data_IF_205447000373
#
_entry.id   IF_205447000373
#
_cell.length_a   1.000
_cell.length_b   1.000
_cell.length_c   1.000
_cell.angle_alpha   90.00
_cell.angle_beta   90.00
_cell.angle_gamma   90.00
#
_symmetry.space_group_name_H-M   'P 1'
#
loop_
_entity.id
_entity.type
_entity.pdbx_description
1 polymer ?
#
# COMPACT_ATOMS: atom_id res chain seq x y z
N UNK A 1 -11.51 12.65 -31.60
CA UNK A 1 -11.03 12.19 -31.44
C UNK A 1 -10.31 11.92 -30.46
N UNK A 2 -10.12 11.50 -30.74
CA UNK A 2 -8.88 11.45 -29.65
C UNK A 2 -8.80 12.03 -28.75
N UNK A 3 -8.67 12.84 -28.63
CA UNK A 3 -7.98 14.19 -27.84
C UNK A 3 -9.21 13.47 -26.73
N UNK A 4 -9.87 13.37 -27.05
CA UNK A 4 -10.51 13.41 -25.69
C UNK A 4 -10.43 12.89 -24.48
N UNK A 5 -10.48 11.78 -24.52
CA UNK A 5 -9.80 11.23 -23.52
C UNK A 5 -8.94 11.78 -23.10
N UNK A 6 -8.13 11.38 -22.76
CA UNK A 6 -6.66 12.42 -22.58
C UNK A 6 -7.62 12.79 -21.49
N UNK A 7 -8.09 13.79 -21.60
CA UNK A 7 -8.33 14.60 -20.53
C UNK A 7 -8.88 13.93 -19.32
N UNK A 8 -9.38 13.19 -19.66
CA UNK A 8 -10.43 12.43 -18.73
C UNK A 8 -9.47 12.17 -17.41
N UNK A 9 -7.86 11.90 -17.92
CA UNK A 9 -7.48 10.66 -16.82
C UNK A 9 -6.90 12.45 -16.37
N UNK A 10 -6.22 12.75 -16.90
CA UNK A 10 -6.17 14.05 -16.04
C UNK A 10 -7.12 14.32 -14.44
N UNK A 11 -8.00 14.24 -14.97
CA UNK A 11 -8.67 14.92 -13.80
C UNK A 11 -8.84 13.64 -12.71
N UNK A 12 -9.02 12.78 -12.98
CA UNK A 12 -8.73 11.77 -11.50
C UNK A 12 -7.27 11.84 -11.17
N UNK A 13 -6.81 12.31 -11.85
CA UNK A 13 -5.21 12.51 -11.25
C UNK A 13 -5.39 13.49 -9.67
N UNK A 14 -5.86 14.77 -10.57
CA UNK A 14 -6.12 15.51 -9.68
C UNK A 14 -6.95 15.63 -8.23
N UNK A 15 -7.92 14.72 -8.67
CA UNK A 15 -8.38 14.58 -7.14
C UNK A 15 -7.55 13.99 -6.75
N UNK A 16 -7.21 12.66 -6.74
CA UNK A 16 -6.26 12.10 -5.86
C UNK A 16 -5.23 13.16 -5.48
N UNK A 17 -4.34 14.00 -5.77
CA UNK A 17 -3.83 15.03 -5.12
C UNK A 17 -4.41 15.85 -4.32
N UNK A 18 -5.35 16.16 -4.39
CA UNK A 18 -6.01 17.23 -3.24
C UNK A 18 -6.48 16.81 -2.22
N UNK A 19 -6.65 15.42 -1.91
CA UNK A 19 -7.05 14.94 -1.23
C UNK A 19 -6.43 13.66 -0.15
N UNK A 20 -6.67 13.68 1.02
CA UNK A 20 -5.92 12.36 2.06
C UNK A 20 -6.31 11.27 1.35
N UNK A 21 -5.47 10.41 1.62
CA UNK A 21 -5.86 9.22 1.28
C UNK A 21 -6.80 8.08 1.70
N UNK A 22 -7.43 7.44 1.70
CA UNK A 22 -8.29 6.86 2.68
C UNK A 22 -7.66 5.29 3.43
N UNK A 23 -7.82 5.01 4.65
CA UNK A 23 -7.08 4.06 5.10
C UNK A 23 -7.20 2.79 4.02
N UNK A 24 -8.05 2.44 3.28
CA UNK A 24 -7.76 0.99 1.80
C UNK A 24 -6.72 1.44 1.03
N UNK A 25 -6.43 3.14 0.92
CA UNK A 25 -5.33 3.53 -0.10
C UNK A 25 -4.18 3.02 0.34
N UNK A 26 -4.16 3.76 1.90
CA UNK A 26 -2.41 3.88 2.53
C UNK A 26 -2.14 2.30 2.80
N UNK A 27 -3.70 1.52 3.33
CA UNK A 27 -2.84 -0.02 3.21
C UNK A 27 -2.61 -0.73 2.20
N UNK A 28 -2.96 -0.78 1.35
CA UNK A 28 -2.43 -1.26 -0.27
C UNK A 28 -1.25 -0.67 -0.70
N UNK A 29 -0.70 0.70 -0.09
CA UNK A 29 0.79 1.22 -0.57
C UNK A 29 1.27 0.39 -0.02
N UNK A 30 1.35 -0.03 1.81
CA UNK A 30 2.23 -0.89 2.68
C UNK A 30 2.28 -1.90 2.26
N UNK A 31 0.98 -2.92 1.78
CA UNK A 31 1.08 -4.18 0.92
C UNK A 31 2.05 -4.28 0.29
N UNK A 32 1.65 -2.96 -0.78
CA UNK A 32 2.65 -3.76 -2.06
C UNK A 32 4.28 -3.48 -1.87
N UNK A 33 4.28 -2.44 -1.18
CA UNK A 33 6.09 -2.88 -0.80
C UNK A 33 6.12 -3.96 0.44
N UNK A 34 5.44 -4.41 1.20
CA UNK A 34 5.67 -5.92 1.98
C UNK A 34 6.18 -6.81 0.51
N UNK A 35 5.32 -6.92 -0.56
CA UNK A 35 5.34 -7.59 -1.77
C UNK A 35 6.44 -7.36 -2.08
N UNK A 36 7.13 -6.47 -2.39
CA UNK A 36 7.98 -6.31 -3.66
C UNK A 36 9.34 -6.79 -2.35
N UNK A 37 9.23 -6.16 -1.12
CA UNK A 37 10.78 -6.58 -0.50
C UNK A 37 10.82 -8.25 -0.29
N UNK A 38 9.78 -8.71 -0.21
CA UNK A 38 9.55 -9.79 0.09
C UNK A 38 9.74 -10.90 -1.01
N UNK A 39 9.45 -10.38 -2.41
CA UNK A 39 9.61 -11.10 -3.03
C UNK A 39 10.82 -11.18 -3.96
N UNK A 40 11.61 -10.01 -3.32
CA UNK A 40 13.29 -10.11 -3.20
C UNK A 40 14.25 -11.00 -2.86
N UNK A 41 15.01 -11.30 -3.46
CA UNK A 41 15.84 -12.77 -3.32
C UNK A 41 16.36 -12.60 -1.54
N UNK A 42 16.29 -13.61 -0.98
CA UNK A 42 16.63 -13.61 0.61
C UNK A 42 18.44 -13.33 0.68
N UNK A 43 19.13 -13.72 0.02
CA UNK A 43 20.38 -13.49 -0.26
C UNK A 43 20.36 -12.22 -0.68
N UNK A 44 20.17 -11.03 -0.81
CA UNK A 44 19.83 -10.22 -1.65
C UNK A 44 20.18 -8.71 -0.06
N UNK A 45 21.36 -8.46 -0.23
CA UNK A 45 21.67 -7.75 0.99
C UNK A 45 20.42 -6.19 1.09
N UNK A 46 19.94 -5.36 0.02
CA UNK A 46 18.79 -4.52 -0.49
C UNK A 46 17.75 -4.99 0.57
N UNK A 47 17.17 -6.19 0.60
CA UNK A 47 15.97 -7.09 0.68
C UNK A 47 15.66 -6.38 2.32
N UNK A 48 16.93 -6.18 2.83
CA UNK A 48 16.74 -6.30 4.28
C UNK A 48 16.12 -4.56 4.58
N UNK A 49 16.97 -3.49 3.33
CA UNK A 49 17.12 -2.22 3.76
C UNK A 49 15.58 -2.32 3.27
N UNK A 50 14.38 -2.73 2.13
CA UNK A 50 13.20 -2.75 1.29
C UNK A 50 12.06 -2.99 2.69
N UNK A 51 12.96 -3.99 3.26
CA UNK A 51 11.57 -4.49 4.28
C UNK A 51 11.76 -3.41 5.61
N UNK A 52 13.07 -2.86 5.81
CA UNK A 52 12.78 -2.00 7.09
C UNK A 52 12.00 -0.54 6.61
N UNK A 53 12.17 -0.16 4.78
CA UNK A 53 11.47 0.81 4.43
C UNK A 53 10.08 0.92 4.50
N UNK A 54 9.51 -0.49 4.37
CA UNK A 54 8.32 -0.43 4.48
C UNK A 54 7.84 -0.76 5.45
N UNK A 55 8.32 -0.96 6.75
CA UNK A 55 8.45 -0.69 8.42
C UNK A 55 8.08 0.64 8.75
N UNK A 56 8.63 1.46 7.91
CA UNK A 56 8.97 3.00 8.32
C UNK A 56 7.27 3.46 7.31
N UNK A 57 7.10 3.05 6.12
CA UNK A 57 5.74 3.45 6.00
C UNK A 57 4.85 3.24 6.23
N UNK A 58 4.79 2.13 6.68
CA UNK A 58 3.61 1.50 7.78
C UNK A 58 3.40 2.49 8.78
N UNK A 59 4.31 2.92 9.47
CA UNK A 59 4.45 3.70 10.66
C UNK A 59 3.66 4.86 10.06
N UNK A 60 4.28 5.43 9.24
CA UNK A 60 4.13 7.01 8.43
C UNK A 60 2.58 6.74 8.13
N UNK A 61 1.71 5.57 7.43
CA UNK A 61 0.67 5.56 7.29
C UNK A 61 -0.54 5.64 8.45
N UNK A 62 0.33 4.72 9.55
CA UNK A 62 -0.32 4.58 10.37
C UNK A 62 -0.74 6.06 11.03
N UNK A 63 0.09 6.66 11.06
CA UNK A 63 -0.17 7.77 11.85
C UNK A 63 -1.02 8.81 11.12
N UNK A 64 -1.02 8.95 9.84
CA UNK A 64 -2.45 9.56 9.33
C UNK A 64 -3.50 8.84 9.57
N UNK A 65 -3.82 7.99 9.90
CA UNK A 65 -5.22 7.01 10.20
C UNK A 65 -5.65 6.99 11.32
N UNK A 66 -4.95 7.08 12.38
CA UNK A 66 -4.94 6.48 13.77
C UNK A 66 -5.95 7.25 14.43
N UNK A 67 -6.34 8.52 14.11
CA UNK A 67 -6.98 9.66 14.37
C UNK A 67 -8.60 9.35 13.85
N UNK A 68 -8.32 8.62 13.04
CA UNK A 68 -9.75 8.75 12.34
C UNK A 68 -10.17 7.49 12.32
N UNK A 69 -10.90 7.07 13.04
CA UNK A 69 -12.14 5.40 13.35
C UNK A 69 -11.93 4.92 11.94
N UNK A 70 -12.17 5.27 11.22
CA UNK A 70 -13.08 4.53 9.52
C UNK A 70 -11.79 4.16 9.00
N UNK A 71 -11.06 5.50 8.85
CA UNK A 71 -9.50 4.95 8.30
C UNK A 71 -9.25 3.97 8.91
N UNK A 72 -8.89 4.11 9.87
CA UNK A 72 -8.12 3.06 11.22
C UNK A 72 -8.49 1.96 10.87
N UNK A 73 -10.00 1.71 10.91
CA UNK A 73 -10.34 0.09 10.58
C UNK A 73 -9.96 -0.23 8.94
N UNK A 74 -9.68 0.65 7.86
CA UNK A 74 -9.87 0.32 6.76
C UNK A 74 -8.17 0.04 6.61
N UNK A 75 -7.91 0.29 6.93
CA UNK A 75 -6.29 0.41 7.28
C UNK A 75 -5.97 -1.06 7.36
N UNK A 76 -6.00 -1.50 8.87
CA UNK A 76 -5.97 -2.75 9.51
C UNK A 76 -6.97 -3.98 8.40
N UNK A 77 -7.89 -3.46 7.86
CA UNK A 77 -8.38 -4.44 7.25
C UNK A 77 -7.61 -4.71 5.59
N UNK A 78 -7.21 -4.34 5.55
CA UNK A 78 -6.04 -4.25 3.63
C UNK A 78 -5.40 -5.26 4.41
N UNK A 79 -4.15 -4.88 5.63
CA UNK A 79 -3.34 -5.26 5.91
C UNK A 79 -3.50 -6.82 6.27
N UNK A 80 -4.62 -7.17 7.22
CA UNK A 80 -4.90 -8.41 7.37
C UNK A 80 -4.97 -9.21 6.23
N UNK A 81 -5.44 -8.50 5.56
CA UNK A 81 -6.07 -9.16 4.50
C UNK A 81 -4.78 -9.65 3.22
N UNK A 82 -4.15 -8.63 3.07
CA UNK A 82 -2.56 -8.80 2.96
C UNK A 82 -2.15 -9.58 3.46
N UNK A 83 -1.76 -9.80 4.87
CA UNK A 83 -0.46 -11.05 5.60
C UNK A 83 -1.30 -12.26 5.46
N UNK A 84 -2.65 -12.18 5.24
CA UNK A 84 -3.16 -13.96 4.89
C UNK A 84 -2.93 -14.42 3.91
N UNK A 85 -2.51 -13.14 2.33
CA UNK A 85 -2.48 -13.56 1.52
C UNK A 85 -1.57 -14.27 1.28
N UNK A 86 -0.35 -13.66 2.10
CA UNK A 86 0.59 -13.80 1.70
C UNK A 86 1.69 -14.94 3.06
N UNK A 87 0.79 -15.42 3.78
CA UNK A 87 0.74 -16.89 4.54
C UNK A 87 0.46 -17.71 3.65
N UNK A 88 -0.58 -17.87 2.85
CA UNK A 88 -0.87 -18.92 2.04
C UNK A 88 -0.07 -19.36 0.81
N UNK A 89 0.46 -18.09 0.38
CA UNK A 89 1.59 -18.50 -0.78
C UNK A 89 2.22 -19.20 0.06
N UNK A 90 3.18 -18.41 1.20
CA UNK A 90 4.19 -19.50 1.68
C UNK A 90 3.91 -21.26 2.46
N UNK A 91 3.01 -20.91 2.28
CA UNK A 91 2.25 -22.68 3.08
C UNK A 91 1.74 -23.32 1.52
N UNK A 92 2.61 -23.08 0.84
CA UNK A 92 2.26 -24.15 -0.40
C UNK A 92 1.05 -23.77 -1.44
N UNK A 93 1.14 -22.96 -1.88
CA UNK A 93 0.65 -22.50 -2.61
C UNK A 93 1.77 -21.90 -3.63
#
# INVERSE_FOLDING_TARGET
>A
MKKIFLFALTISLLTACGKSKSGTDLGQEVCDCSKKANAMDPADPKRAEAQKDCGIKQVVAWNKVKDDQKKADEFNAVLSKCASEQIKKSFGQ
#
